data_IF_114588787470
#
_entry.id   IF_114588787470
#
_cell.length_a   1.000
_cell.length_b   1.000
_cell.length_c   1.000
_cell.angle_alpha   90.00
_cell.angle_beta   90.00
_cell.angle_gamma   90.00
#
_symmetry.space_group_name_H-M   'P 1'
#
loop_
_entity.id
_entity.type
_entity.pdbx_description
1 polymer ?
#
# COMPACT_ATOMS: atom_id res chain seq x y z
N UNK A 1 -43.15 21.30 56.27
CA UNK A 1 -42.17 22.07 55.43
C UNK A 1 -41.39 20.99 54.66
N UNK A 2 -41.48 20.83 53.47
CA UNK A 2 -41.19 19.45 52.71
C UNK A 2 -39.50 19.87 52.24
N UNK A 3 -38.70 18.99 52.73
CA UNK A 3 -37.11 18.89 52.36
C UNK A 3 -37.04 17.94 51.08
N UNK A 4 -37.11 18.54 50.55
CA UNK A 4 -37.14 18.00 48.33
C UNK A 4 -35.20 17.77 48.32
N UNK A 5 -35.65 16.26 48.41
CA UNK A 5 -34.44 15.40 48.09
C UNK A 5 -33.81 15.58 46.80
N UNK A 6 -32.67 16.35 46.87
CA UNK A 6 -31.68 16.66 45.77
C UNK A 6 -30.96 16.09 45.11
N UNK A 7 -31.55 15.46 43.83
CA UNK A 7 -30.84 14.88 43.21
C UNK A 7 -29.32 15.18 42.90
N UNK A 8 -28.37 14.20 43.40
CA UNK A 8 -26.65 14.62 43.25
C UNK A 8 -26.79 14.11 41.32
N UNK A 9 -26.39 15.26 40.73
CA UNK A 9 -25.97 14.31 39.64
C UNK A 9 -24.62 13.61 39.87
N UNK A 10 -24.11 12.84 38.70
CA UNK A 10 -22.77 12.34 38.92
C UNK A 10 -21.75 13.15 38.46
N UNK A 11 -20.59 13.33 38.96
CA UNK A 11 -19.34 14.32 38.73
C UNK A 11 -19.22 13.55 37.25
N UNK A 12 -18.92 14.89 36.27
CA UNK A 12 -18.98 14.63 35.25
C UNK A 12 -17.50 13.05 34.37
N UNK A 13 -16.94 13.19 34.82
CA UNK A 13 -15.77 12.25 35.47
C UNK A 13 -16.27 10.87 35.37
N UNK A 14 -17.00 10.54 36.99
CA UNK A 14 -17.88 9.13 36.75
C UNK A 14 -18.61 8.70 36.02
N UNK A 15 -19.28 9.76 35.07
CA UNK A 15 -20.20 9.33 33.55
C UNK A 15 -19.15 8.80 32.48
N UNK A 16 -18.25 9.12 32.50
CA UNK A 16 -17.29 9.21 31.43
C UNK A 16 -16.84 7.49 31.93
N UNK A 17 -16.47 7.32 32.84
CA UNK A 17 -16.30 5.97 33.70
C UNK A 17 -17.23 4.87 33.34
N UNK A 18 -18.33 4.99 33.98
CA UNK A 18 -19.45 4.41 33.50
C UNK A 18 -19.54 4.21 32.19
N UNK A 19 -19.63 5.45 31.34
CA UNK A 19 -19.78 5.04 30.09
C UNK A 19 -18.60 4.15 29.27
N UNK A 20 -17.65 4.31 29.53
CA UNK A 20 -16.38 3.70 29.41
C UNK A 20 -17.11 1.80 29.84
N UNK A 21 -17.21 2.04 31.16
CA UNK A 21 -17.14 0.83 31.28
C UNK A 21 -18.25 -0.04 30.99
N UNK A 22 -19.62 0.53 30.83
CA UNK A 22 -20.93 -0.23 30.09
C UNK A 22 -20.62 -0.21 28.47
N UNK A 23 -19.96 0.73 27.72
CA UNK A 23 -19.17 0.29 26.44
C UNK A 23 -18.39 -1.10 26.50
N UNK A 24 -17.11 -1.38 27.73
CA UNK A 24 -16.75 -2.66 27.60
C UNK A 24 -17.79 -3.90 28.51
N UNK A 25 -19.11 -3.29 28.39
CA UNK A 25 -20.03 -4.95 28.54
C UNK A 25 -20.77 -5.16 27.25
N UNK A 26 -20.49 -4.18 26.03
CA UNK A 26 -21.24 -4.49 24.89
C UNK A 26 -20.31 -4.71 23.84
N UNK A 27 -19.05 -4.83 24.08
CA UNK A 27 -17.98 -5.07 23.27
C UNK A 27 -17.90 -6.63 22.98
N UNK A 28 -17.91 -7.42 21.94
CA UNK A 28 -18.05 -8.95 22.17
C UNK A 28 -16.60 -9.68 22.43
N UNK A 29 -16.87 -10.82 22.91
CA UNK A 29 -15.38 -11.36 23.70
C UNK A 29 -14.13 -11.13 22.50
N UNK A 30 -13.40 -10.66 22.62
CA UNK A 30 -11.98 -11.27 21.81
C UNK A 30 -11.75 -12.29 21.51
N UNK A 31 -12.20 -12.71 20.01
CA UNK A 31 -11.94 -14.20 20.06
C UNK A 31 -10.33 -14.97 19.83
N UNK A 32 -10.39 -16.10 20.20
CA UNK A 32 -9.24 -16.62 19.94
C UNK A 32 -8.65 -17.33 18.69
N UNK A 33 -9.90 -17.71 17.96
CA UNK A 33 -9.43 -18.02 16.80
C UNK A 33 -10.26 -17.04 15.53
N UNK A 34 -10.18 -17.40 14.39
CA UNK A 34 -10.79 -16.93 13.47
C UNK A 34 -12.16 -17.50 13.20
N UNK A 35 -12.55 -18.34 13.82
CA UNK A 35 -13.63 -18.93 13.83
C UNK A 35 -14.75 -18.30 14.99
N UNK A 36 -15.60 -17.18 14.27
CA UNK A 36 -16.22 -16.73 15.76
C UNK A 36 -17.72 -15.92 14.51
N UNK A 37 -18.63 -15.46 15.98
CA UNK A 37 -19.78 -14.53 14.96
C UNK A 37 -19.32 -13.26 15.06
N UNK A 38 -19.31 -12.70 14.19
CA UNK A 38 -19.23 -10.95 13.83
C UNK A 38 -20.99 -10.74 14.42
N UNK A 39 -21.34 -10.01 15.00
CA UNK A 39 -22.36 -9.44 15.76
C UNK A 39 -22.40 -8.62 14.61
N UNK A 40 -23.66 -8.45 13.93
CA UNK A 40 -24.65 -7.78 13.17
C UNK A 40 -23.69 -5.90 12.94
N UNK A 41 -23.81 -5.61 14.07
CA UNK A 41 -23.42 -4.25 14.25
C UNK A 41 -22.12 -4.22 13.41
N UNK A 42 -21.09 -4.89 13.58
CA UNK A 42 -19.47 -4.94 13.03
C UNK A 42 -19.49 -5.47 11.20
N UNK A 43 -20.92 -5.91 10.92
CA UNK A 43 -21.14 -6.31 9.27
C UNK A 43 -21.90 -4.71 9.00
N UNK A 44 -21.89 -4.00 9.36
CA UNK A 44 -22.98 -2.57 9.02
C UNK A 44 -21.75 -1.50 9.16
N UNK A 45 -21.77 -0.64 8.42
CA UNK A 45 -21.35 0.65 8.01
C UNK A 45 -21.65 1.63 9.64
N UNK A 46 -21.27 2.88 10.01
CA UNK A 46 -21.61 3.69 10.51
C UNK A 46 -23.42 3.93 10.39
N UNK A 47 -23.75 4.37 9.37
CA UNK A 47 -25.25 4.30 8.96
C UNK A 47 -25.52 3.56 8.85
N UNK A 48 -25.21 2.00 9.23
CA UNK A 48 -26.33 0.69 8.77
C UNK A 48 -26.58 0.29 7.71
N UNK A 49 -25.56 0.59 6.78
CA UNK A 49 -25.51 -0.29 5.91
C UNK A 49 -24.49 -1.17 5.44
N UNK A 50 -24.83 -2.27 4.51
CA UNK A 50 -23.82 -3.33 4.18
C UNK A 50 -22.58 -3.29 4.71
N UNK A 51 -21.51 -3.34 4.97
CA UNK A 51 -19.95 -3.07 4.75
C UNK A 51 -19.43 -4.21 4.90
N UNK A 52 -19.40 -5.88 5.57
CA UNK A 52 -18.61 -6.68 5.18
C UNK A 52 -19.49 -7.42 3.70
N UNK A 53 -18.63 -7.43 3.14
CA UNK A 53 -19.01 -8.42 1.26
C UNK A 53 -18.97 -9.49 1.33
N UNK A 54 -17.93 -9.93 2.45
CA UNK A 54 -17.53 -11.54 2.40
C UNK A 54 -17.13 -11.82 3.83
N UNK A 55 -18.21 -12.98 3.75
CA UNK A 55 -17.68 -13.59 5.00
C UNK A 55 -17.72 -15.07 4.73
N UNK A 56 -16.40 -16.34 4.32
CA UNK A 56 -16.08 -16.96 3.79
C UNK A 56 -15.17 -17.85 4.72
N UNK A 57 -15.66 -19.44 5.51
CA UNK A 57 -15.04 -20.37 5.98
C UNK A 57 -14.31 -21.31 4.96
N UNK A 58 -13.72 -21.64 4.79
CA UNK A 58 -13.23 -22.18 3.51
C UNK A 58 -12.74 -23.70 4.06
N UNK A 59 -12.20 -24.01 4.90
CA UNK A 59 -11.65 -25.30 5.61
C UNK A 59 -11.86 -25.01 7.31
N UNK A 60 -11.93 -25.99 7.90
CA UNK A 60 -11.99 -25.83 9.32
C UNK A 60 -11.32 -24.89 10.07
N UNK A 61 -10.50 -24.46 9.40
CA UNK A 61 -9.53 -23.21 10.19
C UNK A 61 -8.75 -22.26 9.26
N UNK A 62 -9.67 -22.04 7.78
CA UNK A 62 -9.26 -20.72 6.96
C UNK A 62 -10.86 -20.04 6.49
N UNK A 63 -10.46 -18.64 7.20
CA UNK A 63 -11.20 -17.55 6.43
C UNK A 63 -11.06 -16.51 6.11
N UNK A 64 -11.67 -16.31 4.86
CA UNK A 64 -11.58 -14.98 4.20
C UNK A 64 -12.86 -13.52 4.96
N UNK A 65 -12.06 -12.46 5.17
CA UNK A 65 -13.22 -11.49 5.68
C UNK A 65 -13.17 -10.36 4.26
N UNK A 66 -13.97 -9.58 3.82
CA UNK A 66 -13.97 -8.55 3.02
C UNK A 66 -14.77 -7.48 3.19
N UNK A 67 -14.39 -6.41 3.98
CA UNK A 67 -15.35 -5.09 4.27
C UNK A 67 -14.97 -4.32 2.69
N UNK A 68 -16.35 -3.83 2.50
CA UNK A 68 -16.39 -2.26 1.40
C UNK A 68 -17.79 -2.22 1.69
N UNK A 69 -18.20 -0.99 0.97
CA UNK A 69 -19.38 -0.71 1.35
C UNK A 69 -19.70 0.10 -0.44
N UNK A 70 -21.29 0.24 -0.80
CA UNK A 70 -21.53 0.53 -1.77
C UNK A 70 -20.69 1.71 -2.55
N UNK A 71 -20.58 2.64 -1.65
CA UNK A 71 -19.95 4.22 -1.79
C UNK A 71 -18.34 3.27 -2.55
N UNK A 72 -17.45 2.91 -1.63
CA UNK A 72 -16.09 2.68 -2.21
C UNK A 72 -16.30 1.33 -3.21
N UNK A 73 -16.90 0.41 -3.77
CA UNK A 73 -17.24 0.13 -4.70
C UNK A 73 -17.62 0.78 -5.69
N UNK A 74 -18.30 2.15 -5.76
CA UNK A 74 -18.54 2.48 -6.96
C UNK A 74 -17.03 3.71 -7.54
N UNK A 75 -16.38 4.14 -6.19
CA UNK A 75 -14.97 4.60 -6.15
C UNK A 75 -13.74 3.52 -7.20
N UNK A 76 -13.75 2.56 -6.91
CA UNK A 76 -13.01 1.28 -7.12
C UNK A 76 -13.54 0.97 -8.30
N UNK A 77 -14.57 0.57 -8.89
CA UNK A 77 -15.08 0.18 -10.40
C UNK A 77 -14.79 1.52 -11.21
N UNK A 78 -14.84 2.33 -11.02
CA UNK A 78 -14.67 3.34 -11.72
C UNK A 78 -13.55 4.00 -12.15
N UNK A 79 -12.02 3.50 -11.53
CA UNK A 79 -10.80 3.49 -11.09
C UNK A 79 -10.13 3.29 -12.32
N UNK A 80 -9.42 3.94 -13.53
CA UNK A 80 -8.57 3.36 -13.55
C UNK A 80 -6.98 2.44 -13.08
N UNK A 81 -6.62 3.29 -12.00
CA UNK A 81 -5.59 3.11 -11.60
C UNK A 81 -5.70 2.43 -10.14
N UNK A 82 -5.45 1.28 -9.70
CA UNK A 82 -5.31 0.53 -8.59
C UNK A 82 -4.35 0.36 -7.77
N UNK A 83 -4.39 0.71 -6.13
CA UNK A 83 -3.05 0.23 -5.61
C UNK A 83 -3.05 -0.92 -4.91
N UNK A 84 -2.52 -1.78 -4.23
CA UNK A 84 -2.81 -3.10 -3.63
C UNK A 84 -1.80 -3.16 -2.65
N UNK A 85 -2.11 -3.19 -1.67
CA UNK A 85 -0.85 -3.58 -0.35
C UNK A 85 -1.19 -4.26 0.85
N UNK A 86 -0.05 -5.04 1.43
CA UNK A 86 -0.41 -6.04 2.27
C UNK A 86 -0.11 -5.36 3.49
N UNK A 87 -0.67 -4.94 5.02
CA UNK A 87 -0.02 -4.64 5.69
C UNK A 87 0.17 -6.20 7.38
N UNK A 88 1.19 -6.01 7.83
CA UNK A 88 1.16 -7.22 8.83
C UNK A 88 1.52 -6.72 10.37
N UNK A 89 1.90 -5.38 10.34
CA UNK A 89 2.15 -4.89 12.23
C UNK A 89 1.06 -5.30 12.64
N UNK A 90 -0.10 -4.77 11.95
CA UNK A 90 -1.23 -4.26 12.45
C UNK A 90 -2.62 -5.37 12.38
N UNK A 91 -2.33 -6.71 11.63
CA UNK A 91 -3.43 -7.30 11.73
C UNK A 91 -3.76 -8.37 12.95
N UNK A 92 -4.99 -8.40 13.36
CA UNK A 92 -5.58 -8.84 14.51
C UNK A 92 -4.92 -9.93 14.71
N UNK A 93 -4.98 -10.93 15.92
CA UNK A 93 -3.96 -12.17 16.33
C UNK A 93 -4.14 -13.80 15.09
N UNK A 94 -5.71 -13.62 15.13
CA UNK A 94 -6.89 -14.73 14.06
C UNK A 94 -6.37 -14.32 12.52
N UNK A 95 -5.38 -13.72 12.22
CA UNK A 95 -5.16 -13.26 10.65
C UNK A 95 -3.71 -12.81 10.31
N UNK A 96 -3.27 -13.25 9.50
CA UNK A 96 -1.91 -13.17 9.07
C UNK A 96 -1.56 -11.73 8.37
N UNK A 97 -2.33 -11.15 7.81
CA UNK A 97 -2.48 -9.61 7.25
C UNK A 97 -4.07 -8.82 6.93
N UNK A 98 -3.65 -7.77 7.08
CA UNK A 98 -5.09 -7.01 6.05
C UNK A 98 -4.71 -6.40 4.86
N UNK A 99 -5.21 -6.91 3.75
CA UNK A 99 -5.01 -6.52 2.74
C UNK A 99 -5.77 -5.36 1.71
N UNK A 100 -5.24 -4.29 1.62
CA UNK A 100 -5.92 -3.25 1.24
C UNK A 100 -5.86 -2.92 -0.47
N UNK A 101 -7.39 -2.33 -0.61
CA UNK A 101 -7.17 -1.94 -2.38
C UNK A 101 -7.59 -0.66 -1.87
N UNK A 102 -6.56 -0.27 -2.73
CA UNK A 102 -6.91 1.77 -2.56
C UNK A 102 -6.65 2.23 -3.96
N UNK A 103 -7.54 3.30 -4.06
CA UNK A 103 -7.43 4.24 -5.39
C UNK A 103 -6.77 5.25 -4.67
N UNK A 104 -6.14 6.24 -5.94
CA UNK A 104 -6.03 7.39 -5.74
C UNK A 104 -6.56 8.31 -6.33
N UNK A 105 -7.01 9.80 -5.82
CA UNK A 105 -7.84 10.33 -6.63
C UNK A 105 -6.95 12.33 -6.14
N UNK A 106 -7.19 12.81 -6.60
CA UNK A 106 -6.42 14.66 -6.17
C UNK A 106 -5.50 13.84 -5.52
N UNK A 107 -4.48 13.28 -5.48
CA UNK A 107 -3.33 13.40 -4.39
C UNK A 107 -3.73 12.40 -2.79
N UNK A 108 -5.31 11.88 -2.95
CA UNK A 108 -5.40 11.61 -1.55
C UNK A 108 -5.88 9.96 -1.84
N UNK A 109 -4.99 8.99 -1.23
CA UNK A 109 -5.59 7.61 -1.00
C UNK A 109 -6.59 7.26 -0.45
N UNK A 110 -7.48 6.66 -1.20
CA UNK A 110 -8.89 6.55 -0.97
C UNK A 110 -8.88 4.33 -0.58
N UNK A 111 -8.92 4.35 0.83
CA UNK A 111 -8.77 2.91 0.98
C UNK A 111 -10.52 1.93 0.33
N UNK A 112 -11.03 1.41 -0.30
CA UNK A 112 -11.87 1.08 -0.80
C UNK A 112 -12.70 -0.03 -0.12
N UNK A 113 -11.48 -1.32 -0.08
CA UNK A 113 -11.61 -2.79 0.10
C UNK A 113 -10.45 -3.13 1.38
N UNK A 114 -10.96 -3.70 2.39
CA UNK A 114 -10.08 -4.15 3.46
C UNK A 114 -10.68 -5.41 3.48
N UNK A 115 -9.35 -6.24 3.26
CA UNK A 115 -9.78 -7.91 3.51
C UNK A 115 -8.54 -7.90 4.50
N UNK A 116 -9.23 -9.26 5.16
CA UNK A 116 -8.55 -10.23 6.54
C UNK A 116 -7.97 -11.34 6.00
N UNK A 117 -7.02 -11.56 5.68
CA UNK A 117 -6.61 -12.68 5.14
C UNK A 117 -5.73 -13.88 6.32
N UNK A 118 -6.20 -14.97 5.86
CA UNK A 118 -4.91 -16.22 6.81
C UNK A 118 -3.84 -16.76 6.14
N UNK A 119 -3.76 -16.42 4.88
CA UNK A 119 -2.41 -16.89 4.01
C UNK A 119 -2.12 -15.66 3.01
N UNK A 120 -1.51 -16.00 2.58
CA UNK A 120 -0.61 -15.37 1.28
C UNK A 120 -0.37 -16.52 -0.16
N UNK A 121 -1.61 -17.01 -0.47
CA UNK A 121 -1.83 -17.86 -1.84
C UNK A 121 -2.25 -17.36 -2.70
N UNK A 122 -2.04 -17.32 -3.70
CA UNK A 122 -2.51 -16.37 -4.94
C UNK A 122 -3.98 -17.19 -4.34
N UNK A 123 -4.61 -18.16 -4.32
CA UNK A 123 -5.74 -18.65 -4.32
C UNK A 123 -6.52 -17.98 -3.58
N UNK A 124 -6.47 -17.37 -2.32
CA UNK A 124 -7.01 -16.28 -1.68
C UNK A 124 -7.26 -15.02 -2.30
N UNK A 125 -5.93 -14.46 -2.77
CA UNK A 125 -6.45 -13.00 -3.91
C UNK A 125 -7.07 -12.99 -4.86
N UNK A 126 -6.96 -14.47 -5.36
CA UNK A 126 -8.06 -14.69 -6.07
C UNK A 126 -9.13 -14.33 -6.42
N UNK A 127 -9.58 -15.04 -5.34
CA UNK A 127 -11.19 -14.94 -4.46
C UNK A 127 -11.62 -13.57 -3.96
N UNK A 128 -10.43 -12.66 -3.41
CA UNK A 128 -11.34 -11.42 -3.56
C UNK A 128 -11.15 -10.61 -4.82
N UNK A 129 -10.95 -10.98 -5.98
CA UNK A 129 -11.04 -10.63 -6.89
C UNK A 129 -12.11 -10.71 -7.70
N UNK A 130 -12.20 -11.93 -8.06
CA UNK A 130 -13.92 -12.75 -7.92
C UNK A 130 -14.76 -11.95 -7.61
N UNK A 131 -15.14 -12.32 -6.21
CA UNK A 131 -16.18 -11.93 -5.78
C UNK A 131 -16.48 -10.57 -5.56
N UNK A 132 -14.94 -9.40 -6.06
CA UNK A 132 -15.33 -8.10 -6.68
C UNK A 132 -15.84 -8.08 -7.71
N UNK A 133 -15.62 -8.77 -8.93
CA UNK A 133 -16.07 -8.67 -10.08
C UNK A 133 -17.79 -8.97 -10.09
N UNK A 134 -18.21 -9.98 -9.20
CA UNK A 134 -19.18 -10.63 -9.13
C UNK A 134 -20.13 -9.26 -8.48
N UNK A 135 -19.40 -8.34 -7.38
CA UNK A 135 -19.97 -7.41 -7.15
C UNK A 135 -19.94 -6.40 -7.91
N UNK A 136 -19.01 -6.32 -8.82
CA UNK A 136 -19.54 -5.03 -9.95
C UNK A 136 -20.02 -5.40 -10.55
N UNK A 137 -20.46 -6.61 -11.44
CA UNK A 137 -21.72 -6.83 -12.02
C UNK A 137 -23.27 -6.88 -11.57
N UNK A 138 -23.36 -7.13 -10.53
CA UNK A 138 -24.59 -7.05 -9.60
C UNK A 138 -24.96 -5.57 -9.83
N UNK A 139 -23.61 -4.64 -9.84
CA UNK A 139 -24.04 -2.95 -9.87
C UNK A 139 -24.31 -2.80 -11.43
N UNK A 140 -24.07 -3.45 -12.35
CA UNK A 140 -24.42 -3.09 -14.04
C UNK A 140 -22.66 -2.80 -14.62
N UNK A 141 -21.57 -2.95 -13.02
CA UNK A 141 -20.60 -2.10 -13.70
C UNK A 141 -19.48 -3.37 -14.33
N UNK A 142 -18.19 -3.34 -14.46
CA UNK A 142 -16.90 -3.93 -14.70
C UNK A 142 -15.77 -3.44 -14.27
N UNK A 143 -15.55 -4.50 -13.72
CA UNK A 143 -14.33 -4.29 -12.88
C UNK A 143 -13.00 -4.74 -13.34
N UNK A 144 -12.66 -3.65 -14.57
CA UNK A 144 -11.17 -4.22 -14.95
C UNK A 144 -10.56 -2.84 -15.08
N UNK A 145 -9.37 -2.51 -13.93
CA UNK A 145 -8.85 -1.51 -14.13
C UNK A 145 -7.46 -1.75 -15.14
N UNK A 146 -6.82 -0.81 -15.54
CA UNK A 146 -5.82 -0.82 -16.79
C UNK A 146 -4.81 -0.70 -16.17
N UNK A 147 -4.47 -0.09 -14.98
CA UNK A 147 -3.33 -0.27 -14.23
C UNK A 147 -3.35 -0.68 -13.17
N UNK A 148 -2.77 -2.04 -12.21
CA UNK A 148 -2.84 -1.91 -11.17
C UNK A 148 -1.32 -1.67 -10.61
N UNK A 149 -1.32 -1.46 -9.31
CA UNK A 149 0.45 -1.37 -8.27
C UNK A 149 0.66 -1.82 -7.22
N UNK A 150 1.13 -2.95 -6.99
CA UNK A 150 0.91 -3.89 -5.57
C UNK A 150 2.36 -3.80 -5.19
N UNK A 151 2.73 -4.17 -4.17
CA UNK A 151 4.11 -4.70 -3.52
C UNK A 151 4.50 -6.01 -4.61
N UNK A 152 6.00 -6.54 -3.62
CA UNK A 152 6.45 -7.49 -4.93
C UNK A 152 6.10 -9.37 -4.27
N UNK A 153 4.84 -8.80 -3.32
CA UNK A 153 4.05 -10.28 -2.92
C UNK A 153 3.74 -11.00 -3.92
N UNK A 154 4.55 -12.07 -4.19
CA UNK A 154 4.15 -13.45 -4.92
C UNK A 154 2.77 -13.66 -5.38
N UNK A 155 2.02 -14.26 -4.35
CA UNK A 155 0.55 -14.38 -4.34
C UNK A 155 -0.17 -13.47 -4.57
N UNK A 156 -0.38 -12.15 -4.45
CA UNK A 156 -0.81 -11.15 -5.11
C UNK A 156 -0.55 -11.65 -6.64
N UNK A 157 0.62 -10.81 -6.84
CA UNK A 157 1.33 -11.09 -8.68
C UNK A 157 0.53 -12.19 -9.01
N UNK A 158 1.16 -13.28 -8.89
CA UNK A 158 0.10 -14.47 -9.57
C UNK A 158 -1.55 -13.97 -10.04
N UNK A 159 -2.04 -13.59 -8.62
CA UNK A 159 -3.68 -13.37 -8.87
C UNK A 159 -4.35 -12.32 -9.80
N UNK A 160 -3.05 -11.52 -9.70
CA UNK A 160 -3.35 -10.09 -10.49
C UNK A 160 -2.88 -10.54 -12.15
N UNK A 161 -2.04 -11.34 -12.33
CA UNK A 161 -1.98 -11.88 -13.72
C UNK A 161 -2.80 -12.91 -14.04
N UNK A 162 -3.64 -13.68 -13.32
CA UNK A 162 -4.92 -14.31 -13.41
C UNK A 162 -5.95 -14.05 -13.72
N UNK A 163 -6.29 -12.80 -13.12
CA UNK A 163 -8.10 -12.06 -12.72
C UNK A 163 -7.64 -10.79 -13.63
N UNK A 164 -6.64 -9.80 -13.84
CA UNK A 164 -6.55 -8.99 -14.49
C UNK A 164 -5.35 -8.76 -15.87
N UNK A 165 -5.95 -10.13 -16.42
CA UNK A 165 -4.46 -10.17 -17.26
C UNK A 165 -3.85 -9.16 -18.62
N UNK A 166 -5.21 -7.95 -18.45
CA UNK A 166 -4.79 -7.13 -19.97
C UNK A 166 -4.31 -5.32 -18.74
N UNK A 167 -4.23 -6.04 -17.56
CA UNK A 167 -3.94 -4.77 -17.27
C UNK A 167 -2.74 -4.42 -16.59
N UNK A 168 -1.95 -3.56 -16.85
CA UNK A 168 -0.60 -3.16 -16.70
C UNK A 168 -0.04 -3.10 -15.12
N UNK A 169 0.30 -4.44 -15.24
CA UNK A 169 1.10 -4.39 -13.49
C UNK A 169 1.98 -3.77 -13.03
N UNK A 170 2.18 -3.13 -12.35
CA UNK A 170 3.47 -2.42 -11.68
C UNK A 170 3.70 -2.52 -10.19
N UNK A 171 4.77 -3.31 -9.67
CA UNK A 171 5.65 -2.98 -8.63
C UNK A 171 5.61 -1.75 -7.86
N UNK A 172 5.95 -1.89 -6.68
CA UNK A 172 6.17 -0.34 -6.02
C UNK A 172 7.79 0.00 -6.30
N UNK A 173 7.91 0.93 -6.71
CA UNK A 173 9.56 1.66 -6.82
C UNK A 173 10.19 1.64 -5.46
N UNK A 174 9.13 1.90 -4.53
CA UNK A 174 9.64 2.50 -3.06
C UNK A 174 9.92 1.20 -2.90
N UNK A 175 9.30 -0.18 -2.43
CA UNK A 175 9.33 -1.37 -2.02
C UNK A 175 10.65 -2.32 -2.64
N UNK A 176 10.85 -2.06 -3.86
CA UNK A 176 11.83 -1.90 -4.89
C UNK A 176 13.14 -1.32 -3.81
N UNK A 177 13.26 0.03 -4.02
CA UNK A 177 14.22 0.56 -3.41
C UNK A 177 14.46 0.34 -2.19
N UNK A 178 13.54 -0.34 -1.14
CA UNK A 178 13.88 -0.39 0.21
C UNK A 178 14.42 -1.84 0.30
N UNK A 179 13.71 -2.92 -0.96
CA UNK A 179 14.68 -4.32 -1.04
C UNK A 179 16.42 -4.16 -0.79
N UNK A 180 16.79 -3.64 -1.98
CA UNK A 180 18.14 -2.87 -2.59
C UNK A 180 18.65 -2.37 -1.26
N UNK A 181 18.14 -1.75 -0.32
CA UNK A 181 19.09 -0.90 0.83
C UNK A 181 19.31 -2.06 1.83
N UNK A 182 17.66 -2.83 2.09
CA UNK A 182 18.18 -4.29 3.10
C UNK A 182 19.45 -5.11 2.48
N UNK A 183 19.24 -5.05 1.32
CA UNK A 183 19.78 -5.75 0.86
C UNK A 183 21.27 -5.55 1.18
N UNK A 184 21.51 -4.09 1.06
CA UNK A 184 23.21 -3.31 1.42
C UNK A 184 23.23 -3.34 2.50
N UNK A 185 22.60 -3.52 3.70
CA UNK A 185 22.15 -3.47 5.26
C UNK A 185 23.18 -4.71 5.10
N UNK A 186 22.12 -6.28 4.67
CA UNK A 186 22.46 -7.21 4.81
C UNK A 186 23.57 -7.77 4.44
N UNK A 187 24.41 -7.51 3.51
CA UNK A 187 25.79 -7.48 3.30
C UNK A 187 26.93 -6.33 4.52
N UNK A 188 26.85 -5.70 5.04
CA UNK A 188 27.35 -4.90 6.05
C UNK A 188 27.74 -3.62 5.04
N UNK A 189 26.95 -3.29 4.22
CA UNK A 189 27.64 -2.27 3.54
C UNK A 189 26.87 -0.80 4.27
N UNK A 190 26.57 -1.16 5.22
CA UNK A 190 25.45 0.05 5.60
C UNK A 190 26.50 1.33 6.09
N UNK A 191 27.60 1.36 6.85
CA UNK A 191 28.33 2.36 7.02
C UNK A 191 29.40 3.00 5.89
N UNK A 192 29.36 2.20 5.10
CA UNK A 192 30.74 2.66 3.46
C UNK A 192 29.34 3.16 3.07
N UNK A 193 28.45 2.75 2.63
CA UNK A 193 27.15 3.55 1.75
C UNK A 193 26.96 5.02 2.61
N UNK A 194 27.08 4.81 3.94
CA UNK A 194 27.32 6.51 4.54
C UNK A 194 28.37 7.42 4.42
N UNK A 195 29.49 6.86 4.42
CA UNK A 195 30.73 7.58 3.83
C UNK A 195 31.41 7.22 2.71
N UNK A 196 31.27 6.87 1.89
CA UNK A 196 32.09 6.16 0.84
C UNK A 196 30.46 7.22 -0.50
N UNK A 197 30.69 8.04 -1.00
CA UNK A 197 29.98 8.51 -2.27
C UNK A 197 30.57 7.40 -3.36
N UNK A 198 31.41 6.88 -3.51
CA UNK A 198 31.44 6.05 -4.97
C UNK A 198 30.81 5.35 -4.78
N UNK A 199 31.16 4.23 -3.97
CA UNK A 199 29.90 3.38 -3.80
C UNK A 199 28.33 3.63 -3.40
N UNK A 200 28.10 4.64 -2.44
CA UNK A 200 26.92 5.51 -2.76
C UNK A 200 26.19 5.50 -4.20
N UNK A 201 26.85 6.39 -4.69
CA UNK A 201 26.47 6.65 -6.35
C UNK A 201 26.12 5.54 -7.20
N UNK A 202 27.07 4.34 -6.98
CA UNK A 202 26.73 2.90 -7.57
C UNK A 202 25.45 2.14 -6.80
N UNK A 203 25.28 1.82 -5.52
CA UNK A 203 24.24 2.07 -4.99
C UNK A 203 22.63 2.37 -5.39
N UNK A 204 23.02 3.72 -5.34
CA UNK A 204 21.87 4.89 -5.71
C UNK A 204 21.73 4.52 -7.67
N UNK A 205 22.56 4.89 -8.51
CA UNK A 205 22.44 4.19 -9.78
C UNK A 205 21.77 2.69 -9.62
N UNK A 206 21.95 1.58 -9.12
CA UNK A 206 21.26 0.40 -8.99
C UNK A 206 19.55 0.95 -8.63
N UNK A 207 19.20 1.72 -7.84
CA UNK A 207 17.91 2.27 -6.95
C UNK A 207 17.05 2.94 -8.41
N UNK A 208 17.96 3.77 -9.48
CA UNK A 208 17.38 4.25 -10.81
C UNK A 208 17.45 3.51 -11.86
N UNK A 209 17.47 2.25 -11.66
CA UNK A 209 17.37 1.83 -12.85
C UNK A 209 15.81 1.71 -13.28
N UNK A 210 14.89 1.54 -12.00
CA UNK A 210 13.30 1.28 -12.33
C UNK A 210 13.02 2.37 -13.22
N UNK A 211 13.94 3.57 -13.20
CA UNK A 211 13.25 5.30 -14.07
C UNK A 211 14.14 5.13 -15.32
N UNK A 212 15.17 3.96 -15.79
CA UNK A 212 15.62 3.95 -17.18
C UNK A 212 14.51 3.01 -17.96
N UNK A 213 14.92 4.48 -19.52
CA UNK A 213 13.93 3.36 -20.77
C UNK A 213 14.35 1.76 -20.55
N UNK A 214 13.33 0.69 -21.00
CA UNK A 214 13.62 -0.26 -20.64
C UNK A 214 14.69 -1.18 -21.36
N UNK A 215 14.96 -0.54 -22.30
CA UNK A 215 15.83 -1.37 -23.56
C UNK A 215 17.32 -0.68 -23.04
N UNK A 216 17.76 0.40 -22.12
CA UNK A 216 19.27 0.54 -21.73
C UNK A 216 19.32 0.30 -20.04
N UNK A 217 17.98 -0.64 -19.75
CA UNK A 217 18.66 -0.96 -18.24
C UNK A 217 19.90 -1.99 -18.36
N UNK A 218 19.81 -3.01 -19.20
CA UNK A 218 21.13 -3.68 -19.46
C UNK A 218 22.71 -2.60 -19.59
N UNK A 219 22.36 -1.63 -20.56
CA UNK A 219 23.42 -0.89 -20.53
C UNK A 219 24.01 -0.12 -19.06
N UNK A 220 23.01 0.31 -18.68
CA UNK A 220 22.90 0.77 -17.41
C UNK A 220 23.63 -0.06 -16.23
N UNK A 221 23.20 -1.22 -16.14
CA UNK A 221 23.67 -2.64 -15.08
C UNK A 221 25.41 -2.46 -15.70
N UNK A 222 25.63 -2.77 -16.86
CA UNK A 222 26.80 -2.91 -17.56
C UNK A 222 27.91 -1.88 -17.14
N UNK A 223 27.10 -0.63 -17.14
CA UNK A 223 28.03 0.76 -16.62
C UNK A 223 28.72 0.31 -14.92
N UNK A 224 27.25 0.08 -14.23
CA UNK A 224 27.26 -0.40 -13.08
C UNK A 224 28.62 -1.51 -12.76
N UNK A 225 28.60 -2.51 -13.48
CA UNK A 225 29.52 -3.33 -13.20
C UNK A 225 30.73 -3.19 -13.09
N UNK A 226 31.01 -2.59 -14.49
CA UNK A 226 32.68 -2.14 -14.97
C UNK A 226 33.12 -1.16 -13.13
N UNK A 227 31.92 -0.02 -13.03
CA UNK A 227 32.65 0.37 -11.69
C UNK A 227 32.70 0.19 -10.29
N UNK A 228 31.40 -0.92 -10.21
CA UNK A 228 31.61 -2.02 -9.31
C UNK A 228 33.08 -2.71 -9.11
N UNK A 229 33.98 -3.10 -10.64
CA UNK A 229 34.94 -3.84 -10.73
C UNK A 229 36.52 -2.96 -10.06
N UNK A 230 36.06 -1.68 -10.19
CA UNK A 230 36.69 -0.49 -9.41
C UNK A 230 36.78 -0.65 -8.36
N UNK A 231 35.95 -1.16 -7.40
CA UNK A 231 36.10 -1.45 -5.57
C UNK A 231 36.43 -2.31 -5.38
N UNK A 232 37.72 -2.92 -5.42
CA UNK A 232 38.17 -4.55 -4.47
C UNK A 232 37.73 -4.06 -3.30
N UNK A 233 37.37 -5.41 -2.78
CA UNK A 233 37.42 -5.74 -1.16
C UNK A 233 35.97 -5.71 -0.72
N UNK A 234 34.91 -4.88 -1.71
CA UNK A 234 33.97 -4.88 -1.32
C UNK A 234 32.88 -5.88 -1.95
N UNK A 235 31.77 -6.16 -1.24
CA UNK A 235 30.79 -7.14 -1.63
C UNK A 235 29.88 -6.82 -3.13
N UNK A 236 30.34 -5.78 -3.60
CA UNK A 236 29.50 -5.19 -4.38
C UNK A 236 29.22 -6.51 -5.81
N UNK A 237 29.92 -7.22 -5.88
CA UNK A 237 29.75 -8.64 -6.45
C UNK A 237 28.11 -9.37 -6.23
N UNK A 238 28.21 -9.61 -4.61
CA UNK A 238 27.47 -9.77 -4.19
C UNK A 238 25.77 -9.60 -4.16
N UNK A 239 26.00 -7.64 -3.99
CA UNK A 239 25.02 -6.96 -4.41
C UNK A 239 24.41 -7.31 -5.82
N UNK A 240 25.10 -7.22 -7.02
CA UNK A 240 25.00 -7.09 -8.25
C UNK A 240 24.57 -8.53 -8.40
N UNK A 241 24.95 -9.89 -7.76
CA UNK A 241 24.17 -10.96 -8.17
C UNK A 241 22.83 -11.27 -7.48
N UNK A 242 22.96 -10.57 -6.43
CA UNK A 242 21.61 -10.58 -5.58
C UNK A 242 20.48 -10.10 -7.04
N UNK A 243 20.82 -8.88 -7.48
CA UNK A 243 20.30 -8.00 -8.19
C UNK A 243 19.38 -8.88 -9.29
N UNK A 244 20.43 -9.51 -10.30
CA UNK A 244 20.00 -10.54 -11.50
C UNK A 244 19.31 -11.68 -11.07
N UNK A 245 19.78 -12.21 -9.82
CA UNK A 245 18.89 -13.50 -9.51
C UNK A 245 17.48 -13.05 -9.36
N UNK A 246 17.37 -11.80 -8.82
CA UNK A 246 15.69 -11.51 -7.99
C UNK A 246 15.19 -10.34 -9.37
N UNK A 247 15.19 -9.57 -10.10
CA UNK A 247 15.21 -8.51 -10.39
C UNK A 247 14.83 -8.80 -12.23
N UNK A 248 16.34 -9.17 -12.75
CA UNK A 248 16.43 -8.99 -14.31
C UNK A 248 15.36 -10.38 -15.44
N UNK A 249 14.55 -11.03 -14.71
CA UNK A 249 13.72 -11.88 -15.18
C UNK A 249 12.40 -11.15 -15.18
N UNK A 250 11.81 -10.26 -14.34
CA UNK A 250 10.89 -9.27 -14.67
C UNK A 250 10.61 -7.88 -14.49
N UNK A 251 11.52 -7.61 -15.52
CA UNK A 251 12.03 -5.97 -15.58
C UNK A 251 10.18 -5.22 -15.20
N UNK A 252 9.47 -5.73 -16.66
CA UNK A 252 7.89 -4.54 -16.92
C UNK A 252 7.42 -5.00 -15.55
N UNK A 253 7.60 -6.11 -14.75
CA UNK A 253 7.05 -5.85 -12.97
C UNK A 253 7.22 -4.42 -12.25
N UNK A 254 9.07 -4.24 -12.55
CA UNK A 254 9.46 -3.17 -11.33
C UNK A 254 9.95 -1.98 -12.25
N UNK A 255 9.85 -1.89 -14.25
CA UNK A 255 10.28 -0.85 -14.58
C UNK A 255 8.98 0.16 -14.36
N UNK A 256 9.38 1.18 -14.49
CA UNK A 256 8.44 2.69 -13.72
C UNK A 256 9.03 3.85 -14.67
N UNK A 257 9.73 3.71 -15.99
CA UNK A 257 10.07 4.24 -16.27
C UNK A 257 8.48 5.42 -17.70
N UNK A 258 8.59 6.64 -17.74
CA UNK A 258 7.17 7.06 -18.30
C UNK A 258 5.63 7.05 -17.33
N UNK A 259 6.36 6.76 -16.22
CA UNK A 259 4.48 6.19 -15.34
C UNK A 259 4.44 7.54 -14.35
N UNK A 260 3.46 7.86 -14.87
CA UNK A 260 3.12 9.19 -14.13
C UNK A 260 2.93 8.85 -12.36
N UNK A 261 2.37 7.69 -12.40
CA UNK A 261 2.20 7.25 -10.56
C UNK A 261 3.24 6.17 -10.46
N UNK A 262 4.52 6.90 -10.30
CA UNK A 262 5.76 5.82 -10.20
C UNK A 262 6.06 5.32 -8.62
N UNK A 263 5.07 5.83 -7.51
CA UNK A 263 5.63 5.51 -6.28
C UNK A 263 3.93 5.26 -5.31
N UNK A 264 3.56 4.06 -4.65
CA UNK A 264 2.88 4.49 -4.22
C UNK A 264 2.75 5.36 -2.70
N UNK A 265 3.65 6.59 -3.05
CA UNK A 265 3.68 7.26 -1.50
C UNK A 265 2.16 8.10 -0.92
N UNK A 266 1.64 7.81 -1.92
CA UNK A 266 0.19 8.16 -1.32
C UNK A 266 -0.29 7.32 -0.52
N UNK A 267 -0.73 5.94 -0.71
CA UNK A 267 -1.14 4.98 -0.11
C UNK A 267 0.13 4.45 0.97
N UNK A 268 1.24 4.82 0.76
CA UNK A 268 2.26 4.59 1.78
C UNK A 268 2.38 5.41 3.08
N UNK A 269 1.83 6.79 2.91
CA UNK A 269 1.25 7.89 3.66
C UNK A 269 0.04 7.40 4.41
N UNK A 270 -0.96 6.87 4.06
CA UNK A 270 -2.30 5.98 4.27
C UNK A 270 -1.73 5.12 5.39
N UNK A 271 -1.13 4.04 4.75
CA UNK A 271 -0.66 3.33 5.65
C UNK A 271 -0.08 3.36 6.65
N UNK A 272 1.35 4.67 6.75
CA UNK A 272 1.89 4.87 7.66
C UNK A 272 0.49 5.58 8.98
N UNK A 273 -0.51 6.47 8.06
CA UNK A 273 -1.27 6.81 8.88
C UNK A 273 -2.22 5.72 9.88
N UNK A 274 -2.58 4.58 9.20
CA UNK A 274 -3.27 3.21 10.02
C UNK A 274 -2.06 3.20 11.09
N UNK A 275 -0.63 2.61 10.64
CA UNK A 275 0.44 2.51 11.66
C UNK A 275 0.18 2.97 13.11
N UNK A 276 -0.28 4.48 12.68
CA UNK A 276 0.08 5.21 14.12
C UNK A 276 -1.47 5.67 14.97
N UNK A 277 -2.34 5.18 14.00
CA UNK A 277 -4.11 5.58 14.62
C UNK A 277 -4.32 4.07 15.42
N UNK A 278 -3.58 2.98 14.64
CA UNK A 278 -4.25 2.01 15.38
C UNK A 278 -3.08 1.73 16.67
N UNK A 279 -3.11 2.24 17.80
CA UNK A 279 -2.10 2.91 18.88
C UNK A 279 -1.44 0.86 19.35
N UNK A 280 -1.87 -0.08 19.10
CA UNK A 280 -2.01 -1.09 19.66
C UNK A 280 -1.05 -1.86 18.32
N UNK A 281 0.31 -2.72 18.45
CA UNK A 281 0.22 -3.68 17.72
C UNK A 281 -0.17 -5.06 18.02
N UNK A 282 -1.08 -5.49 16.91
CA UNK A 282 -2.12 -6.23 17.07
C UNK A 282 -3.30 -5.72 17.86
N UNK A 283 -4.23 -5.01 17.25
CA UNK A 283 -5.24 -4.55 17.39
C UNK A 283 -6.57 -5.79 17.58
N UNK A 284 -7.56 -5.30 18.55
CA UNK A 284 -8.48 -6.20 18.74
C UNK A 284 -9.33 -6.08 17.21
N UNK A 285 -9.90 -7.25 16.91
CA UNK A 285 -10.62 -7.55 15.28
C UNK A 285 -11.75 -6.21 15.56
N UNK A 286 -12.32 -6.20 16.81
CA UNK A 286 -13.27 -4.53 16.82
C UNK A 286 -12.93 -3.96 16.65
N UNK A 287 -11.46 -3.46 17.42
CA UNK A 287 -11.31 -2.12 17.28
C UNK A 287 -10.89 -1.55 15.57
N UNK A 288 -10.14 -2.52 15.17
CA UNK A 288 -10.28 -2.57 13.92
C UNK A 288 -11.42 -2.66 12.95
N UNK A 289 -12.25 -2.95 12.62
CA UNK A 289 -13.92 -3.45 12.36
C UNK A 289 -14.22 -1.79 12.45
N UNK A 290 -14.06 -1.45 13.86
CA UNK A 290 -14.21 0.14 14.06
C UNK A 290 -13.50 1.38 13.30
N UNK A 291 -12.32 0.62 13.17
CA UNK A 291 -11.53 1.60 12.09
C UNK A 291 -11.77 1.68 10.79
N UNK A 292 -12.04 0.48 10.25
CA UNK A 292 -12.36 0.42 8.72
C UNK A 292 -13.70 1.33 8.51
N UNK A 293 -14.91 1.47 9.52
CA UNK A 293 -16.14 1.43 9.48
C UNK A 293 -15.76 3.35 9.47
N UNK A 294 -15.02 4.01 10.32
CA UNK A 294 -14.60 5.76 10.28
C UNK A 294 -13.70 5.68 9.01
N UNK A 295 -12.85 4.49 8.72
CA UNK A 295 -12.40 4.97 7.10
C UNK A 295 -13.37 5.17 6.11
N UNK A 296 -14.19 4.28 6.00
CA UNK A 296 -15.53 4.16 5.16
C UNK A 296 -16.13 5.62 5.16
N UNK A 297 -16.73 6.02 6.31
CA UNK A 297 -17.26 7.28 6.68
C UNK A 297 -16.57 8.48 5.96
N UNK A 298 -15.08 8.44 6.38
CA UNK A 298 -14.15 9.49 5.60
C UNK A 298 -14.12 9.53 4.02
N UNK A 299 -14.29 8.08 3.95
CA UNK A 299 -14.30 8.10 2.13
C UNK A 299 -15.99 8.48 1.41
N UNK A 300 -17.12 8.77 1.99
CA UNK A 300 -18.58 9.38 2.05
C UNK A 300 -18.24 10.70 1.56
N UNK A 301 -17.43 10.90 3.38
CA UNK A 301 -17.18 12.86 3.12
C UNK A 301 -16.47 13.21 2.06
N UNK A 302 -15.45 12.62 1.39
CA UNK A 302 -14.29 13.14 -0.02
C UNK A 302 -15.17 12.92 -0.82
N UNK A 303 -15.83 11.76 -0.85
CA UNK A 303 -16.94 11.92 -2.23
C UNK A 303 -17.85 12.95 -2.41
N UNK A 304 -18.39 13.49 -1.13
CA UNK A 304 -19.27 14.41 -0.78
C UNK A 304 -18.57 15.68 -1.80
N UNK A 305 -17.72 15.77 -1.10
CA UNK A 305 -16.46 17.05 -1.49
C UNK A 305 -16.23 16.93 -2.80
N UNK A 306 -15.73 16.25 -3.55
CA UNK A 306 -15.49 16.02 -4.95
C UNK A 306 -16.77 16.18 -5.70
N UNK A 307 -17.75 15.64 -5.86
CA UNK A 307 -19.05 15.91 -5.92
C UNK A 307 -19.76 17.62 -5.86
N UNK A 308 -19.54 18.26 -5.07
CA UNK A 308 -19.44 20.00 -4.44
C UNK A 308 -18.17 20.67 -5.37
N UNK A 309 -16.94 20.12 -5.90
CA UNK A 309 -16.03 20.77 -6.73
C UNK A 309 -14.96 21.30 -6.03
N UNK A 310 -15.01 20.54 -4.82
CA UNK A 310 -13.72 21.09 -3.91
C UNK A 310 -12.13 19.80 -4.16
N UNK A 311 -11.36 20.59 -4.87
CA UNK A 311 -10.22 19.89 -4.95
C UNK A 311 -8.98 20.40 -4.15
N UNK A 312 -7.74 18.87 -3.22
CA UNK A 312 -7.08 19.67 -2.56
C UNK A 312 -5.74 19.60 -3.84
N UNK A 313 -4.89 20.75 -2.99
CA UNK A 313 -3.97 21.03 -3.47
C UNK A 313 -2.72 20.35 -3.91
N UNK A 314 -2.04 19.69 -4.78
CA UNK A 314 -0.99 18.95 -4.86
C UNK A 314 -0.06 19.11 -3.92
N UNK A 315 0.70 17.96 -3.10
CA UNK A 315 1.83 17.94 -2.46
C UNK A 315 3.46 18.71 -2.78
N UNK A 316 3.86 19.69 -2.86
CA UNK A 316 4.64 20.74 -3.42
C UNK A 316 6.19 19.83 -3.37
N UNK A 317 6.28 19.14 -2.71
CA UNK A 317 7.94 18.46 -2.58
C UNK A 317 7.38 16.78 -3.45
N UNK A 318 6.46 16.19 -3.65
CA UNK A 318 6.41 15.35 -4.67
C UNK A 318 6.00 15.74 -6.16
N UNK A 319 5.82 17.40 -6.24
CA UNK A 319 5.35 18.01 -7.55
C UNK A 319 7.20 18.50 -7.72
N UNK A 320 8.13 18.85 -7.18
CA UNK A 320 9.32 19.03 -7.60
C UNK A 320 10.23 18.18 -8.01
N UNK A 321 10.04 16.87 -7.16
CA UNK A 321 10.77 15.65 -7.16
C UNK A 321 10.48 15.09 -8.66
N UNK A 322 9.34 15.05 -9.19
CA UNK A 322 8.52 14.90 -10.76
C UNK A 322 8.96 15.20 -11.35
N UNK A 323 9.23 16.90 -10.99
CA UNK A 323 9.42 17.68 -12.33
C UNK A 323 10.94 17.50 -12.51
N UNK A 324 11.69 17.28 -11.92
CA UNK A 324 13.45 17.41 -11.73
C UNK A 324 13.20 16.27 -12.85
N UNK A 325 12.55 14.52 -12.44
CA UNK A 325 12.94 13.08 -13.43
C UNK A 325 12.20 13.92 -14.62
N UNK A 326 11.07 14.59 -14.66
CA UNK A 326 10.59 15.08 -16.25
C UNK A 326 11.82 15.56 -16.97
N UNK A 327 12.33 16.94 -16.43
CA UNK A 327 13.36 17.32 -17.40
C UNK A 327 14.79 16.14 -17.74
N UNK A 328 14.93 15.76 -16.97
CA UNK A 328 16.14 14.30 -17.19
C UNK A 328 15.03 13.51 -18.62
N UNK A 329 13.98 13.19 -18.17
CA UNK A 329 13.61 12.39 -19.25
C UNK A 329 13.25 13.45 -20.97
N UNK A 330 12.80 14.46 -20.69
CA UNK A 330 12.82 15.68 -21.88
C UNK A 330 14.17 15.94 -22.79
N UNK A 331 15.04 16.10 -21.63
CA UNK A 331 16.46 16.38 -22.25
C UNK A 331 16.95 14.89 -22.69
N UNK A 332 16.74 13.51 -22.42
CA UNK A 332 17.17 12.89 -23.15
C UNK A 332 16.40 12.50 -23.85
N UNK A 333 15.06 12.53 -24.32
CA UNK A 333 14.14 12.27 -25.33
C UNK A 333 14.67 13.53 -26.67
N UNK A 334 14.95 14.21 -26.08
CA UNK A 334 15.45 15.48 -26.97
C UNK A 334 17.26 15.17 -27.17
N UNK A 335 18.08 14.11 -27.32
CA UNK A 335 18.54 13.72 -26.97
C UNK A 335 20.16 14.64 -26.67
N UNK A 336 19.52 15.52 -25.89
CA UNK A 336 20.70 16.53 -25.26
C UNK A 336 21.64 15.73 -24.02
N UNK A 337 21.06 14.62 -23.60
CA UNK A 337 21.67 14.09 -23.31
C UNK A 337 21.81 11.88 -23.07
N UNK A 338 22.95 11.38 -22.39
CA UNK A 338 23.34 10.35 -23.17
C UNK A 338 22.09 9.38 -21.89
N UNK A 339 22.11 8.37 -22.45
CA UNK A 339 21.74 7.15 -20.71
C UNK A 339 22.60 7.24 -20.27
N UNK A 340 23.48 6.87 -20.25
CA UNK A 340 24.72 7.07 -19.18
C UNK A 340 24.35 8.45 -18.15
N UNK A 341 24.23 9.66 -19.01
CA UNK A 341 24.20 10.96 -18.52
C UNK A 341 22.70 10.73 -17.58
N UNK A 342 21.46 10.26 -18.03
CA UNK A 342 20.37 10.28 -17.60
C UNK A 342 20.43 9.13 -16.41
N UNK A 343 21.15 8.22 -15.99
CA UNK A 343 21.49 7.38 -14.77
C UNK A 343 21.87 7.66 -14.04
N UNK A 344 23.13 8.40 -14.56
CA UNK A 344 24.12 9.26 -13.40
C UNK A 344 22.54 10.25 -12.52
N UNK A 345 21.62 11.69 -13.42
CA UNK A 345 20.83 12.51 -13.07
C UNK A 345 19.78 11.80 -12.10
N UNK A 346 19.33 10.74 -12.71
CA UNK A 346 18.56 10.06 -12.06
C UNK A 346 18.77 9.50 -10.44
N UNK A 347 20.04 8.89 -10.51
CA UNK A 347 20.52 8.02 -9.21
C UNK A 347 20.82 9.43 -8.34
N UNK A 348 21.05 10.98 -8.44
CA UNK A 348 21.26 11.83 -7.81
C UNK A 348 19.99 12.64 -7.43
N UNK A 349 18.75 12.36 -8.03
CA UNK A 349 17.11 13.12 -7.77
C UNK A 349 16.74 11.82 -6.73
N UNK A 350 17.06 10.54 -6.89
CA UNK A 350 15.98 9.41 -6.22
C UNK A 350 16.25 9.62 -4.87
N UNK A 351 18.06 10.12 -4.59
CA UNK A 351 18.90 9.99 -3.61
C UNK A 351 18.30 11.49 -2.89
N UNK A 352 17.22 11.36 -1.83
CA UNK A 352 17.08 12.26 -0.66
C UNK A 352 16.91 11.53 0.66
N UNK A 353 18.02 11.20 1.65
CA UNK A 353 18.05 11.57 2.54
C UNK A 353 17.06 10.77 3.91
N UNK A 354 17.06 9.84 4.28
CA UNK A 354 16.54 9.47 6.08
C UNK A 354 17.87 10.00 6.62
#
# INVERSE_FOLDING_TARGET
MNSAAVAIFPVVHEMYQSAAKNRRKMVPPIPQSCLFDIPNEYKLTIEGKRFLLIDEARVRRERLLVFTSDAQMDLLFNSEVIYMDGTFKKSPSQFVQIYIINIVHFDICVPCVFSLLMNKKAATYKQIFIELKNAALKKKKVFSPSVVMTDFESGSIAAIKDEFPSAKHVCCYFHFSQSIYRKIQFLGLQQQYIIDETLRGLCRKIMALPLMPRDKILDGLDEIREAANLLPGLPMVRLLKYFDDNWMSNIDLWNVYDFDSRTNNVCEGYHNRINSRIYRHHPHIWDLINFMKAEEKRVQNIQLQWSSGASKPKNKRTTALQGRINTLYNRYNDYLITASDLLNGLSLVVAKKK
#
